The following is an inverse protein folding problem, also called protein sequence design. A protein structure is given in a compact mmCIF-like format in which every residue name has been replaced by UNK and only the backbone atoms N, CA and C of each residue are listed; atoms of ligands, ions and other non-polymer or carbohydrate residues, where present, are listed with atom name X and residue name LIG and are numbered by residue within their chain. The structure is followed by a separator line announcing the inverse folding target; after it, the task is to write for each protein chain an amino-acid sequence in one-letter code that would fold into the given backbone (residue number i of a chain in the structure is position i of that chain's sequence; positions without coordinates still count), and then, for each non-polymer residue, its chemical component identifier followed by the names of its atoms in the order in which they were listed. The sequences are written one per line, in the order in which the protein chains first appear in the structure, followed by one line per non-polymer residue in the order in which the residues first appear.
data_IF_768177803820
#
_entry.id   IF_768177803820
#
_cell.length_a   1.000
_cell.length_b   1.000
_cell.length_c   1.000
_cell.angle_alpha   90.00
_cell.angle_beta   90.00
_cell.angle_gamma   90.00
#
_symmetry.space_group_name_H-M   'P 1'
#
loop_
_entity.id
_entity.type
_entity.pdbx_description
1 polymer ?
#
# COMPACT_ATOMS: atom_id res chain seq x y z
N UNK A 1 11.35 -36.21 -88.93
CA UNK A 1 12.22 -35.04 -88.18
C UNK A 1 11.62 -34.52 -87.04
N UNK A 2 11.66 -34.68 -85.85
CA UNK A 2 10.89 -33.65 -85.17
C UNK A 2 11.75 -32.83 -83.94
N UNK A 3 12.20 -31.19 -83.64
CA UNK A 3 13.55 -30.80 -83.32
C UNK A 3 12.83 -30.83 -81.85
N UNK A 4 13.32 -31.29 -80.92
CA UNK A 4 13.19 -30.70 -79.77
C UNK A 4 13.66 -29.63 -79.23
N UNK A 5 13.15 -28.32 -78.76
CA UNK A 5 13.83 -27.04 -78.66
C UNK A 5 14.31 -27.57 -76.61
N UNK A 6 15.60 -27.00 -76.68
CA UNK A 6 16.40 -27.02 -75.15
C UNK A 6 15.95 -25.75 -74.33
N UNK A 7 14.81 -25.05 -74.20
CA UNK A 7 14.67 -24.16 -74.02
C UNK A 7 13.83 -24.55 -72.67
N UNK A 8 13.00 -25.90 -72.13
CA UNK A 8 12.25 -25.73 -71.27
C UNK A 8 13.23 -25.89 -69.89
N UNK A 9 14.41 -26.63 -70.08
CA UNK A 9 15.05 -26.92 -68.95
C UNK A 9 15.84 -25.78 -67.72
N UNK A 10 15.88 -24.82 -68.28
CA UNK A 10 16.46 -23.29 -67.90
C UNK A 10 15.65 -22.94 -66.73
N UNK A 11 14.31 -23.16 -67.51
CA UNK A 11 13.08 -22.22 -65.90
C UNK A 11 12.83 -22.74 -64.80
N UNK A 12 13.33 -23.75 -64.16
CA UNK A 12 12.66 -24.77 -63.61
C UNK A 12 13.64 -24.30 -61.65
N UNK A 13 14.94 -23.97 -62.35
CA UNK A 13 16.27 -23.25 -60.82
C UNK A 13 15.58 -21.96 -60.44
N UNK A 14 15.42 -21.15 -60.89
CA UNK A 14 15.27 -19.48 -60.88
C UNK A 14 13.95 -19.61 -60.47
N UNK A 15 12.61 -20.04 -60.30
CA UNK A 15 11.46 -19.75 -59.73
C UNK A 15 11.93 -20.71 -58.34
N UNK A 16 12.58 -21.45 -57.98
CA UNK A 16 12.76 -22.03 -56.71
C UNK A 16 13.52 -21.27 -55.76
N UNK A 17 14.55 -20.59 -56.29
CA UNK A 17 15.68 -19.34 -55.97
C UNK A 17 14.92 -18.36 -55.34
N UNK A 18 13.53 -18.02 -56.21
CA UNK A 18 12.68 -16.49 -56.05
C UNK A 18 11.68 -17.20 -54.67
N UNK A 19 11.05 -18.28 -54.27
CA UNK A 19 10.29 -18.53 -53.40
C UNK A 19 11.02 -19.03 -52.14
N UNK A 20 12.45 -19.34 -51.92
CA UNK A 20 13.28 -19.25 -50.88
C UNK A 20 13.38 -17.63 -50.22
N UNK A 21 13.56 -16.84 -51.44
CA UNK A 21 14.07 -15.40 -51.08
C UNK A 21 12.74 -14.57 -49.93
N UNK A 22 11.41 -14.72 -50.63
CA UNK A 22 10.79 -14.66 -49.95
C UNK A 22 10.04 -14.86 -48.78
N UNK A 23 10.61 -15.78 -48.51
CA UNK A 23 10.67 -16.90 -47.18
C UNK A 23 11.63 -16.18 -45.54
N UNK A 24 12.48 -15.28 -46.19
CA UNK A 24 13.52 -14.56 -45.23
C UNK A 24 12.68 -13.80 -44.63
N UNK A 25 12.04 -13.05 -45.63
CA UNK A 25 11.80 -11.72 -45.04
C UNK A 25 10.64 -11.31 -43.84
N UNK A 26 9.39 -12.45 -43.73
CA UNK A 26 8.77 -12.43 -42.92
C UNK A 26 9.31 -12.88 -41.22
N UNK A 27 10.58 -13.13 -41.31
CA UNK A 27 10.69 -13.55 -40.13
C UNK A 27 11.35 -12.44 -38.74
N UNK A 28 11.34 -11.47 -39.24
CA UNK A 28 12.01 -10.28 -38.76
C UNK A 28 10.70 -8.85 -37.80
N UNK A 29 9.58 -9.43 -37.75
CA UNK A 29 8.61 -7.90 -37.23
C UNK A 29 9.08 -8.67 -35.74
N UNK A 30 9.93 -8.57 -35.58
CA UNK A 30 10.26 -8.40 -33.61
C UNK A 30 9.90 -7.26 -33.54
N UNK A 31 8.42 -7.61 -32.91
CA UNK A 31 8.01 -6.56 -32.50
C UNK A 31 8.62 -5.72 -31.15
N UNK A 32 9.61 -4.67 -31.97
CA UNK A 32 11.02 -4.12 -30.81
C UNK A 32 9.74 -3.72 -29.76
N UNK A 33 9.98 -4.26 -28.31
CA UNK A 33 9.09 -3.91 -26.94
C UNK A 33 9.87 -2.51 -26.94
N UNK A 34 8.86 -1.82 -26.97
CA UNK A 34 8.40 -0.74 -26.34
C UNK A 34 9.30 -0.41 -25.23
N UNK A 35 10.30 0.51 -25.22
CA UNK A 35 11.30 0.46 -24.18
C UNK A 35 9.81 1.03 -22.98
N UNK A 36 9.57 0.37 -22.12
CA UNK A 36 9.27 0.58 -20.87
C UNK A 36 9.80 1.19 -19.24
N UNK A 37 9.98 2.51 -19.26
CA UNK A 37 8.75 3.73 -19.49
C UNK A 37 8.98 4.56 -20.62
N UNK A 38 8.35 5.08 -21.63
CA UNK A 38 8.93 6.27 -22.58
C UNK A 38 8.40 7.55 -22.18
N UNK A 39 7.50 7.27 -21.41
CA UNK A 39 6.85 9.07 -21.04
C UNK A 39 6.61 8.72 -19.36
N UNK A 40 6.44 10.08 -19.08
CA UNK A 40 6.22 10.29 -17.18
C UNK A 40 5.22 9.27 -16.39
N UNK A 41 5.66 8.61 -15.35
CA UNK A 41 4.51 7.86 -14.71
C UNK A 41 4.23 8.42 -13.59
N UNK A 42 3.06 8.46 -13.53
CA UNK A 42 2.31 8.75 -12.19
C UNK A 42 1.94 8.16 -11.05
N UNK A 43 2.38 8.05 -9.87
CA UNK A 43 2.13 7.24 -8.79
C UNK A 43 1.42 8.44 -7.78
N UNK A 44 -0.18 7.59 -7.83
CA UNK A 44 -0.96 8.20 -7.14
C UNK A 44 -0.99 7.84 -5.56
N UNK A 45 -1.08 8.55 -4.38
CA UNK A 45 -0.97 8.10 -3.17
C UNK A 45 -2.46 8.17 -2.09
N UNK A 46 -2.81 7.49 -1.88
CA UNK A 46 -4.49 7.37 -1.20
C UNK A 46 -4.43 8.11 0.12
N UNK A 47 -3.57 9.00 0.73
CA UNK A 47 -3.16 9.63 1.87
C UNK A 47 -2.27 11.01 1.71
N UNK A 48 -2.33 11.56 2.80
CA UNK A 48 -1.75 13.25 2.77
C UNK A 48 -0.64 12.97 2.50
N UNK A 49 0.46 14.02 1.79
CA UNK A 49 1.24 14.42 2.30
C UNK A 49 2.29 14.14 3.62
N UNK A 50 3.33 13.74 4.07
CA UNK A 50 4.19 13.21 5.33
C UNK A 50 3.20 12.13 6.02
N UNK A 51 2.71 11.44 5.61
CA UNK A 51 2.11 10.17 6.00
C UNK A 51 3.10 9.05 5.50
N UNK A 52 3.44 7.82 5.94
CA UNK A 52 4.44 6.86 5.37
C UNK A 52 3.92 6.49 4.40
N UNK A 53 2.93 6.02 3.58
CA UNK A 53 2.47 5.39 2.08
C UNK A 53 3.97 6.94 1.12
N UNK A 54 2.78 8.44 1.98
CA UNK A 54 3.77 9.47 0.71
C UNK A 54 5.12 9.59 0.95
N UNK A 55 6.08 9.05 2.00
CA UNK A 55 7.42 9.13 2.49
C UNK A 55 8.04 8.04 2.12
N UNK A 56 7.19 6.61 1.61
CA UNK A 56 7.87 5.37 0.74
C UNK A 56 7.58 5.64 -0.93
N UNK A 57 6.15 6.15 -1.00
CA UNK A 57 6.11 6.41 -2.71
C UNK A 57 7.22 7.65 -3.21
N UNK A 58 7.47 9.01 -2.63
CA UNK A 58 8.39 9.79 -2.60
C UNK A 58 10.00 9.37 -2.85
N UNK A 59 10.40 8.30 -1.76
CA UNK A 59 11.48 7.92 -2.22
C UNK A 59 11.31 6.57 -3.40
N UNK A 60 10.34 5.74 -3.54
CA UNK A 60 10.77 5.27 -4.56
C UNK A 60 10.58 5.76 -6.08
N UNK A 61 9.99 7.03 -6.08
CA UNK A 61 9.66 7.75 -7.36
C UNK A 61 10.61 8.51 -7.52
N UNK A 62 11.44 8.82 -6.58
CA UNK A 62 12.99 9.50 -6.68
C UNK A 62 13.65 8.48 -7.72
N UNK A 63 13.77 7.55 -6.89
CA UNK A 63 14.95 6.39 -7.72
C UNK A 63 14.03 6.00 -8.86
N UNK A 64 13.01 5.38 -9.23
CA UNK A 64 12.60 4.88 -10.38
C UNK A 64 13.08 6.19 -11.46
N UNK A 65 12.89 7.33 -11.11
CA UNK A 65 12.92 8.51 -12.09
C UNK A 65 14.67 8.45 -12.77
N UNK A 66 15.20 8.45 -11.63
CA UNK A 66 16.85 8.05 -11.75
C UNK A 66 17.29 6.96 -13.03
N UNK A 67 16.44 5.43 -12.77
CA UNK A 67 16.84 4.38 -13.15
C UNK A 67 15.79 4.88 -14.79
N UNK A 68 15.08 5.04 -14.56
CA UNK A 68 14.14 5.00 -16.02
C UNK A 68 14.33 6.20 -16.83
N UNK A 69 14.55 7.44 -16.40
CA UNK A 69 15.47 8.63 -17.02
C UNK A 69 14.13 8.92 -17.71
N UNK A 70 13.05 8.85 -16.85
CA UNK A 70 11.79 9.71 -16.82
C UNK A 70 11.42 9.72 -15.54
N UNK A 71 10.57 11.01 -16.01
CA UNK A 71 9.52 11.42 -14.41
C UNK A 71 8.98 10.84 -14.25
N UNK A 72 8.84 10.67 -12.61
CA UNK A 72 7.90 9.87 -11.68
C UNK A 72 7.44 10.88 -10.71
N UNK A 73 6.26 11.28 -11.13
CA UNK A 73 5.13 12.05 -10.54
C UNK A 73 4.99 11.46 -9.58
N UNK A 74 4.60 12.29 -8.12
CA UNK A 74 3.46 11.33 -7.24
C UNK A 74 2.55 12.47 -7.13
N UNK A 75 1.71 12.01 -6.72
CA UNK A 75 0.55 12.41 -6.54
C UNK A 75 -0.23 12.86 -5.58
N UNK A 76 -0.81 13.46 -4.44
CA UNK A 76 -1.77 12.60 -3.36
C UNK A 76 -3.21 13.04 -3.25
N UNK A 77 -3.91 12.19 -3.06
CA UNK A 77 -5.14 12.04 -3.39
C UNK A 77 -6.26 11.53 -2.22
N UNK A 78 -5.91 12.14 -1.29
CA UNK A 78 -6.32 11.51 0.19
C UNK A 78 -7.97 11.91 -0.05
N UNK A 79 -8.59 11.04 1.14
CA UNK A 79 -9.86 11.05 1.04
C UNK A 79 -10.70 10.26 1.24
N UNK A 80 -11.84 9.52 2.06
CA UNK A 80 -12.34 8.49 2.15
C UNK A 80 -12.38 7.27 2.17
N UNK A 81 -10.67 6.92 3.32
CA UNK A 81 -10.06 6.05 3.39
C UNK A 81 -9.23 5.63 2.22
N UNK A 82 -9.39 6.22 1.18
CA UNK A 82 -8.46 6.24 -0.05
C UNK A 82 -9.15 5.51 -1.15
N UNK A 83 -10.51 5.61 -0.89
CA UNK A 83 -11.63 5.12 -2.17
C UNK A 83 -11.61 6.09 -3.43
N UNK A 84 -10.93 7.34 -3.11
CA UNK A 84 -10.94 8.20 -4.54
C UNK A 84 -9.91 7.60 -5.24
N UNK A 85 -8.77 7.33 -4.63
CA UNK A 85 -7.47 7.05 -5.50
C UNK A 85 -7.32 5.64 -5.94
N UNK A 86 -8.20 4.65 -5.43
CA UNK A 86 -8.52 3.73 -5.91
C UNK A 86 -9.78 3.56 -7.06
N UNK A 87 -10.63 4.06 -6.44
CA UNK A 87 -11.42 4.44 -8.03
C UNK A 87 -10.90 5.05 -9.13
N UNK A 88 -9.99 6.07 -9.08
CA UNK A 88 -9.40 6.50 -10.15
C UNK A 88 -8.30 5.80 -10.89
N UNK A 89 -7.45 4.55 -9.94
CA UNK A 89 -7.03 3.92 -10.58
C UNK A 89 -7.54 2.64 -11.42
N UNK A 90 -8.66 2.54 -10.61
CA UNK A 90 -9.47 1.27 -11.76
C UNK A 90 -10.01 1.97 -12.72
N UNK A 91 -10.12 2.96 -12.87
CA UNK A 91 -10.55 3.66 -13.93
C UNK A 91 -9.41 4.04 -15.37
N UNK A 92 -8.24 4.13 -14.96
CA UNK A 92 -7.24 4.36 -15.35
C UNK A 92 -7.00 3.55 -16.91
N UNK A 93 -5.99 4.05 -17.69
CA UNK A 93 -5.61 2.93 -18.74
C UNK A 93 -4.65 2.03 -18.10
N UNK A 94 -5.06 1.28 -18.47
CA UNK A 94 -3.98 -0.18 -18.49
C UNK A 94 -2.50 -0.11 -18.76
N UNK A 95 -1.69 0.67 -19.24
CA UNK A 95 -0.67 1.12 -19.88
C UNK A 95 0.51 0.92 -19.14
N UNK A 96 0.52 0.69 -17.62
CA UNK A 96 1.51 1.51 -16.96
C UNK A 96 2.08 2.56 -16.13
N UNK A 97 1.21 3.41 -16.79
CA UNK A 97 1.81 4.79 -16.27
C UNK A 97 0.88 5.12 -15.51
N UNK A 98 -0.27 4.99 -14.69
CA UNK A 98 -0.59 5.16 -13.67
C UNK A 98 -0.94 3.61 -13.04
N UNK A 99 -0.07 4.46 -11.77
CA UNK A 99 0.53 3.51 -10.50
C UNK A 99 -0.53 4.07 -9.59
N UNK A 100 -0.55 3.07 -8.52
CA UNK A 100 -1.37 3.55 -6.59
C UNK A 100 -0.33 2.71 -5.57
N UNK A 101 -0.05 4.20 -5.04
CA UNK A 101 0.81 3.28 -3.69
C UNK A 101 -0.88 3.35 -2.35
N UNK A 102 -1.18 2.31 -2.35
CA UNK A 102 -2.17 1.85 -1.91
C UNK A 102 -1.72 1.15 -0.28
N UNK A 103 -2.67 1.05 0.47
CA UNK A 103 -2.94 0.11 1.68
C UNK A 103 -4.15 -0.74 1.47
N UNK A 104 -4.02 -1.38 3.10
CA UNK A 104 -4.85 -2.36 3.36
C UNK A 104 -6.44 -1.20 3.61
N UNK A 105 -6.67 -0.46 4.06
CA UNK A 105 -7.70 0.35 3.82
C UNK A 105 -8.61 0.37 2.56
N UNK A 106 -8.40 0.90 1.37
CA UNK A 106 -9.21 0.66 0.37
C UNK A 106 -9.38 -0.87 -0.10
N UNK A 107 -8.06 -1.48 -0.54
CA UNK A 107 -8.09 -2.79 -1.28
C UNK A 107 -8.33 -3.61 -0.11
N UNK A 108 -8.58 -3.89 1.04
CA UNK A 108 -8.89 -4.98 1.84
C UNK A 108 -9.84 -4.89 3.15
N UNK A 109 -10.15 -3.79 3.57
CA UNK A 109 -11.04 -3.24 4.44
C UNK A 109 -11.88 -2.81 4.33
N UNK A 110 -12.15 -1.65 3.27
CA UNK A 110 -13.53 -1.24 3.11
C UNK A 110 -14.25 -2.22 2.03
N UNK A 111 -13.68 -3.12 1.14
CA UNK A 111 -14.60 -4.40 0.87
C UNK A 111 -15.39 -5.00 1.37
N UNK A 112 -15.02 -5.00 2.85
CA UNK A 112 -15.46 -5.93 3.75
C UNK A 112 -16.58 -4.97 4.44
N UNK A 113 -16.74 -3.62 4.80
CA UNK A 113 -17.54 -3.13 5.53
C UNK A 113 -18.59 -1.87 4.63
N UNK A 114 -18.23 -1.81 3.72
CA UNK A 114 -18.96 -0.74 2.55
C UNK A 114 -19.51 -1.70 1.55
N UNK A 115 -20.92 -1.98 1.29
CA UNK A 115 -21.32 -2.06 0.02
C UNK A 115 -21.38 -0.67 -1.02
N UNK A 116 -21.55 -0.72 -2.26
CA UNK A 116 -21.64 -0.07 -2.87
C UNK A 116 -20.04 0.69 -3.52
N UNK A 117 -19.03 0.23 -3.23
CA UNK A 117 -17.62 0.96 -4.04
C UNK A 117 -17.69 1.03 -4.94
N UNK A 118 -17.54 2.43 -5.48
CA UNK A 118 -17.10 2.81 -7.18
C UNK A 118 -15.88 1.59 -7.98
N UNK A 119 -15.48 0.99 -7.47
CA UNK A 119 -14.36 -0.33 -7.64
C UNK A 119 -14.74 -1.36 -7.14
N UNK A 120 -14.33 -2.70 -7.66
CA UNK A 120 -13.97 -3.72 -6.90
C UNK A 120 -12.63 -3.86 -6.98
N UNK A 121 -11.98 -4.02 -5.56
CA UNK A 121 -10.40 -4.08 -5.72
C UNK A 121 -9.86 -5.19 -6.60
N UNK A 122 -10.41 -6.02 -6.03
CA UNK A 122 -9.99 -7.88 -6.79
C UNK A 122 -10.17 -8.33 -8.25
N UNK A 123 -11.11 -6.92 -8.67
CA UNK A 123 -11.33 -7.29 -10.26
C UNK A 123 -10.61 -6.41 -10.80
N UNK A 124 -10.75 -5.02 -10.52
CA UNK A 124 -10.30 -4.06 -11.35
C UNK A 124 -8.94 -3.60 -11.13
N UNK A 125 -8.39 -3.93 -9.30
CA UNK A 125 -6.70 -3.81 -9.33
C UNK A 125 -6.08 -4.56 -9.12
N UNK A 126 -4.48 -4.96 -9.78
CA UNK A 126 -3.60 -5.70 -9.72
C UNK A 126 -2.53 -5.40 -9.22
N UNK A 127 -2.43 -6.35 -7.53
CA UNK A 127 -0.54 -5.93 -6.79
C UNK A 127 0.23 -6.45 -7.32
N UNK A 128 1.36 -5.21 -7.68
CA UNK A 128 2.63 -4.99 -8.16
C UNK A 128 3.63 -5.81 -7.78
N UNK A 129 4.02 -5.41 -6.57
CA UNK A 129 5.04 -5.75 -5.59
C UNK A 129 4.61 -4.74 -4.08
N UNK A 130 5.32 -5.31 -2.85
CA UNK A 130 5.02 -5.17 -1.83
C UNK A 130 6.10 -4.17 -1.33
N UNK A 131 5.82 -3.10 -1.00
CA UNK A 131 7.02 -1.60 -0.58
C UNK A 131 7.50 -1.91 0.45
N UNK A 132 6.44 -1.60 1.57
CA UNK A 132 6.89 -1.91 3.32
C UNK A 132 5.31 -2.01 4.32
N UNK A 133 5.78 -2.42 5.24
CA UNK A 133 4.87 -2.41 6.33
C UNK A 133 5.19 -1.76 7.21
N UNK A 134 4.22 -1.39 8.31
CA UNK A 134 4.38 -0.43 9.66
C UNK A 134 3.77 -1.18 10.65
N UNK A 135 3.76 -1.24 11.97
CA UNK A 135 3.19 -0.98 12.99
C UNK A 135 2.77 0.39 13.36
N UNK A 136 1.65 0.74 14.09
CA UNK A 136 1.53 1.64 14.99
C UNK A 136 1.89 2.05 16.32
N UNK A 137 1.38 3.03 16.97
CA UNK A 137 1.82 3.21 18.38
C UNK A 137 0.49 3.95 18.80
N UNK A 138 0.01 3.17 19.59
CA UNK A 138 -1.26 4.09 20.49
C UNK A 138 -0.46 5.25 21.68
N UNK A 139 -1.06 6.53 20.75
CA UNK A 139 -0.23 7.60 21.33
C UNK A 139 -1.61 8.27 22.10
N UNK A 140 -1.32 9.22 23.16
CA UNK A 140 -2.49 9.87 24.11
C UNK A 140 -1.70 11.16 24.58
N UNK A 141 -2.65 12.64 24.45
CA UNK A 141 -2.10 13.53 24.89
C UNK A 141 -1.55 13.69 26.21
N UNK A 142 -0.70 13.90 26.56
CA UNK A 142 0.09 14.15 28.03
C UNK A 142 -1.06 14.84 29.34
N UNK A 143 -2.29 15.42 28.63
CA UNK A 143 -3.17 15.95 29.94
C UNK A 143 -4.01 14.84 30.01
N UNK A 144 -4.34 13.87 29.46
CA UNK A 144 -5.12 12.49 29.47
C UNK A 144 -4.89 11.80 30.77
N UNK A 145 -3.39 12.24 31.27
CA UNK A 145 -2.72 11.58 32.25
C UNK A 145 -2.52 9.85 32.06
N UNK A 146 -2.65 9.26 31.05
CA UNK A 146 -2.21 7.84 30.73
C UNK A 146 -0.51 8.00 30.63
N UNK A 147 0.07 7.01 30.83
CA UNK A 147 1.35 6.30 30.76
C UNK A 147 1.12 4.84 30.11
N UNK A 148 0.17 4.25 30.15
CA UNK A 148 0.31 2.60 29.96
C UNK A 148 -1.14 2.68 29.10
N UNK A 149 -1.07 1.69 28.26
CA UNK A 149 -2.05 0.70 27.74
C UNK A 149 -3.49 0.31 29.63
N UNK A 150 -3.10 0.13 30.11
CA UNK A 150 -3.79 0.04 31.18
C UNK A 150 -4.63 0.80 32.07
N UNK A 151 -4.07 1.96 31.80
CA UNK A 151 -4.31 3.42 31.92
C UNK A 151 -5.51 3.89 31.18
N UNK A 152 -5.24 4.01 30.46
CA UNK A 152 -6.14 3.79 28.73
C UNK A 152 -7.85 3.01 29.31
N UNK A 153 -6.93 1.80 29.44
CA UNK A 153 -8.54 0.74 29.80
C UNK A 153 -9.14 0.67 30.65
N UNK A 154 -8.45 1.05 32.25
CA UNK A 154 -8.92 1.38 33.22
C UNK A 154 -10.32 3.02 33.21
N UNK A 155 -9.78 4.05 32.27
CA UNK A 155 -10.26 5.47 32.64
C UNK A 155 -11.64 5.13 31.74
N UNK A 156 -11.44 4.12 30.33
CA UNK A 156 -12.48 3.78 29.39
C UNK A 156 -13.54 3.10 30.21
N UNK A 157 -12.87 1.99 30.87
CA UNK A 157 -14.50 1.27 31.73
C UNK A 157 -14.78 2.45 32.47
N UNK A 158 -13.98 2.57 33.39
CA UNK A 158 -14.98 4.12 34.23
C UNK A 158 -15.54 4.97 33.62
N UNK A 159 -15.10 5.35 32.36
CA UNK A 159 -16.58 6.36 31.85
C UNK A 159 -16.68 5.79 30.49
N UNK A 160 -17.50 5.22 30.24
CA UNK A 160 -17.52 4.51 28.76
C UNK A 160 -18.24 5.66 27.27
N UNK A 161 -16.94 5.89 26.69
CA UNK A 161 -17.83 7.27 25.41
C UNK A 161 -17.28 8.24 26.12
N UNK A 162 -16.41 8.50 27.03
CA UNK A 162 -15.93 9.65 27.17
C UNK A 162 -15.00 9.90 26.96
N UNK A 163 -13.91 8.99 26.42
CA UNK A 163 -12.88 9.08 26.13
C UNK A 163 -12.84 9.50 24.50
N UNK A 164 -12.46 10.10 23.44
CA UNK A 164 -12.23 10.52 22.32
C UNK A 164 -10.58 9.55 21.55
N UNK A 165 -11.16 8.81 20.13
CA UNK A 165 -9.94 8.08 19.66
C UNK A 165 -9.88 9.13 18.37
N UNK A 166 -9.05 9.13 17.77
CA UNK A 166 -9.00 9.93 15.93
C UNK A 166 -8.27 8.65 15.27
N UNK A 167 -8.83 8.79 14.41
CA UNK A 167 -8.47 7.46 12.98
C UNK A 167 -7.96 8.67 11.60
N UNK A 168 -7.73 7.79 10.73
CA UNK A 168 -6.82 8.17 9.33
C UNK A 168 -8.53 8.28 8.53
N UNK A 169 -9.73 8.03 9.09
CA UNK A 169 -11.38 7.54 8.24
C UNK A 169 -11.66 6.64 8.60
N UNK A 170 -13.24 6.58 8.76
CA UNK A 170 -14.00 5.31 8.57
C UNK A 170 -13.25 4.29 7.60
N UNK A 171 -13.12 2.91 7.94
CA UNK A 171 -12.55 1.83 7.69
C UNK A 171 -10.60 2.04 7.31
N UNK A 172 -10.27 2.83 8.20
CA UNK A 172 -8.80 2.91 8.20
C UNK A 172 -8.21 2.01 9.09
N UNK A 173 -7.09 1.90 8.93
CA UNK A 173 -6.25 0.64 9.62
C UNK A 173 -6.19 1.52 11.03
N UNK A 174 -5.84 2.35 11.33
CA UNK A 174 -5.90 2.89 12.44
C UNK A 174 -7.33 2.95 13.49
N UNK A 175 -8.51 3.20 12.81
CA UNK A 175 -9.90 2.47 12.94
C UNK A 175 -9.72 1.17 13.62
N UNK A 176 -9.26 0.15 12.41
CA UNK A 176 -9.85 -1.41 12.94
C UNK A 176 -8.62 -1.77 14.43
N UNK A 177 -7.88 -1.22 14.31
CA UNK A 177 -6.46 -1.27 15.44
C UNK A 177 -7.28 -0.96 16.43
N UNK A 178 -8.05 0.36 16.75
CA UNK A 178 -8.61 0.83 17.75
C UNK A 178 -10.10 -0.30 18.44
N UNK A 179 -10.28 -0.65 17.25
CA UNK A 179 -11.78 -1.40 17.14
C UNK A 179 -11.18 -2.41 17.78
N UNK A 180 -10.39 -3.57 17.89
CA UNK A 180 -9.67 -4.81 17.85
C UNK A 180 -9.26 -4.37 19.49
N UNK A 181 -8.97 -3.12 19.75
CA UNK A 181 -8.49 -2.74 21.24
C UNK A 181 -9.38 -2.83 22.03
N UNK A 182 -10.80 -2.22 21.30
CA UNK A 182 -11.98 -1.72 22.00
C UNK A 182 -12.28 -3.89 22.43
N UNK A 183 -12.82 -4.22 21.15
CA UNK A 183 -13.20 -5.69 21.76
C UNK A 183 -12.53 -6.48 22.40
N UNK A 184 -11.20 -6.44 22.26
CA UNK A 184 -10.40 -7.54 23.19
C UNK A 184 -10.18 -7.01 24.71
N UNK A 185 -10.43 -5.83 24.88
CA UNK A 185 -10.38 -4.97 26.07
C UNK A 185 -11.84 -4.47 27.13
N UNK A 186 -12.77 -4.82 26.49
CA UNK A 186 -14.24 -5.20 27.13
C UNK A 186 -14.10 -3.28 27.33
N UNK A 187 -13.57 -2.19 26.01
CA UNK A 187 -14.03 -0.74 27.12
C UNK A 187 -15.01 0.04 25.31
N UNK A 188 -15.16 0.67 25.44
CA UNK A 188 -16.11 2.07 24.56
C UNK A 188 -15.46 3.57 24.78
N UNK A 189 -15.28 3.60 23.19
CA UNK A 189 -14.39 4.85 22.98
C UNK A 189 -14.93 5.58 21.82
N UNK A 190 -15.40 7.17 21.65
CA UNK A 190 -15.79 7.37 20.54
C UNK A 190 -14.77 7.46 19.75
N UNK A 191 -15.32 7.17 18.44
CA UNK A 191 -14.45 7.74 17.47
C UNK A 191 -14.43 8.73 16.46
N UNK A 192 -13.72 9.65 16.38
CA UNK A 192 -13.17 10.67 14.98
C UNK A 192 -12.58 10.62 14.20
N UNK A 193 -13.51 10.41 13.09
CA UNK A 193 -12.60 10.44 12.12
C UNK A 193 -11.92 11.20 11.28
N UNK A 194 -10.99 11.48 10.88
CA UNK A 194 -10.27 12.56 9.92
C UNK A 194 -9.83 12.29 8.48
N UNK A 195 -9.56 13.06 7.79
CA UNK A 195 -9.09 12.83 5.98
C UNK A 195 -7.68 12.57 6.16
N UNK A 196 -6.61 11.66 6.84
CA UNK A 196 -5.36 10.93 7.01
C UNK A 196 -4.93 11.13 8.53
N UNK A 197 -4.26 10.64 8.82
CA UNK A 197 -3.36 10.21 10.33
C UNK A 197 -2.90 11.34 10.80
N UNK A 198 -1.68 12.43 9.79
CA UNK A 198 -1.36 13.57 10.70
C UNK A 198 -2.14 14.76 10.93
N UNK A 199 -3.43 14.43 10.48
CA UNK A 199 -4.48 15.72 11.16
C UNK A 199 -5.15 15.34 12.39
N UNK A 200 -5.27 14.09 12.28
CA UNK A 200 -5.69 13.06 13.56
C UNK A 200 -4.63 13.78 14.78
N UNK A 201 -3.56 13.41 14.32
CA UNK A 201 -2.32 13.32 14.97
C UNK A 201 -2.22 14.90 15.85
N UNK A 202 -2.44 16.09 14.93
CA UNK A 202 -1.91 17.55 15.42
C UNK A 202 -3.25 17.54 16.33
N UNK A 203 -4.21 16.93 16.46
CA UNK A 203 -5.63 17.65 17.24
C UNK A 203 -5.60 16.63 18.38
N UNK A 204 -4.67 15.23 18.80
CA UNK A 204 -4.35 14.87 19.83
C UNK A 204 -3.11 15.41 19.99
N UNK A 205 -2.49 16.18 19.76
CA UNK A 205 -0.91 16.84 20.19
C UNK A 205 -1.91 18.35 20.79
N UNK A 206 -2.84 18.64 20.37
CA UNK A 206 -3.30 19.90 20.69
C UNK A 206 -4.61 19.53 21.79
N UNK A 207 -4.75 18.47 21.94
CA UNK A 207 -5.85 18.00 23.09
C UNK A 207 -7.20 17.66 22.99
N UNK A 208 -7.78 18.47 21.34
CA UNK A 208 -9.03 17.88 20.76
C UNK A 208 -9.76 17.05 20.62
N UNK A 209 -8.81 16.11 20.85
CA UNK A 209 -9.06 14.37 20.49
C UNK A 209 -7.79 13.44 21.79
N UNK A 210 -8.27 12.47 22.55
CA UNK A 210 -7.51 11.79 23.99
C UNK A 210 -6.48 11.21 22.90
N UNK A 211 -6.35 10.07 22.53
CA UNK A 211 -5.61 9.46 22.11
C UNK A 211 -5.76 8.65 20.36
N UNK A 212 -4.81 7.95 19.62
CA UNK A 212 -5.23 7.36 18.32
C UNK A 212 -4.10 6.22 18.52
N UNK A 213 -4.41 5.53 17.20
CA UNK A 213 -3.16 4.50 16.84
C UNK A 213 -2.83 5.56 15.34
N UNK A 214 -1.58 6.00 15.40
CA UNK A 214 -0.62 6.19 14.34
C UNK A 214 0.47 5.72 13.95
N UNK A 215 1.09 5.81 12.78
CA UNK A 215 2.46 5.08 12.78
C UNK A 215 3.54 5.74 13.44
N UNK A 216 4.95 4.90 13.77
CA UNK A 216 5.59 5.24 14.82
C UNK A 216 6.66 6.32 14.33
N UNK A 217 7.19 6.08 13.23
CA UNK A 217 7.59 7.16 12.41
C UNK A 217 7.44 8.49 12.53
N UNK A 218 5.99 9.07 11.88
CA UNK A 218 5.60 10.42 12.45
C UNK A 218 5.40 10.58 13.97
N UNK A 219 4.87 9.60 14.43
CA UNK A 219 4.91 9.67 16.28
C UNK A 219 6.37 10.25 16.77
N UNK A 220 7.11 9.75 16.65
CA UNK A 220 8.44 9.53 17.13
C UNK A 220 8.82 11.29 17.90
N UNK A 221 9.72 12.16 16.64
CA UNK A 221 9.21 13.24 17.04
C UNK A 221 8.65 14.25 18.44
N UNK A 222 7.45 14.04 18.26
CA UNK A 222 6.11 14.11 19.00
C UNK A 222 6.10 13.35 20.73
N UNK A 223 6.76 11.77 20.74
CA UNK A 223 6.92 11.42 22.08
C UNK A 223 8.14 11.47 22.74
N UNK A 224 9.49 12.11 21.96
CA UNK A 224 10.12 12.30 22.24
C UNK A 224 10.42 13.62 23.03
N UNK A 225 9.77 14.71 22.24
CA UNK A 225 9.45 16.28 22.79
C UNK A 225 8.22 16.00 23.89
N UNK A 226 7.84 15.10 24.22
CA UNK A 226 6.74 14.88 25.16
C UNK A 226 5.54 15.52 24.92
N UNK A 227 5.30 15.71 23.89
CA UNK A 227 4.12 16.53 22.89
C UNK A 227 2.94 15.40 23.21
N UNK A 228 3.77 14.00 23.01
CA UNK A 228 2.53 12.57 23.01
C UNK A 228 3.32 11.79 23.53
N UNK A 229 2.09 11.23 24.40
CA UNK A 229 3.04 10.02 25.32
C UNK A 229 2.18 8.57 24.92
N UNK A 230 3.81 7.99 24.58
CA UNK A 230 2.78 6.03 23.71
C UNK A 230 3.09 5.42 24.72
N UNK A 231 1.55 4.55 24.48
CA UNK A 231 0.64 3.92 25.45
C UNK A 231 1.20 2.18 25.36
N UNK A 232 1.74 1.63 24.06
CA UNK A 232 1.53 1.01 23.61
C UNK A 232 1.71 0.62 21.80
N UNK A 233 3.01 -0.39 21.25
CA UNK A 233 2.61 -0.51 20.32
C UNK A 233 1.81 -1.72 19.30
N UNK A 234 1.45 -1.82 18.90
CA UNK A 234 0.60 -2.44 18.07
C UNK A 234 1.26 -4.07 17.39
N UNK A 235 3.09 -4.15 17.48
CA UNK A 235 3.37 -4.94 16.60
C UNK A 235 3.17 -6.47 17.34
N UNK A 236 3.28 -7.35 17.17
CA UNK A 236 3.84 -8.59 17.84
C UNK A 236 4.81 -8.53 18.73
N UNK A 237 5.90 -8.24 18.31
CA UNK A 237 7.23 -7.36 19.36
C UNK A 237 7.32 -6.19 19.38
N UNK A 238 8.12 -5.30 20.73
CA UNK A 238 8.20 -4.39 21.04
C UNK A 238 8.91 -3.80 19.23
N UNK A 239 9.05 -2.56 19.06
CA UNK A 239 9.25 -1.69 17.86
C UNK A 239 10.69 -1.00 18.14
N UNK A 240 11.52 -1.35 17.35
CA UNK A 240 12.57 -0.97 17.44
C UNK A 240 13.24 0.54 17.85
N UNK A 241 12.12 1.61 17.21
CA UNK A 241 12.65 3.34 17.77
C UNK A 241 11.80 3.50 18.81
N UNK A 242 11.10 2.26 19.02
CA UNK A 242 10.47 2.57 20.94
C UNK A 242 10.75 1.56 21.53
N UNK A 243 12.18 0.66 21.85
CA UNK A 243 12.13 -0.59 22.37
C UNK A 243 11.61 -0.66 24.40
N UNK A 244 11.53 0.64 24.49
CA UNK A 244 11.02 1.14 25.98
C UNK A 244 8.95 0.83 25.77
N UNK A 245 8.45 1.45 24.99
CA UNK A 245 7.31 0.85 24.85
C UNK A 245 6.62 -0.77 24.57
N UNK A 246 5.91 -0.71 25.68
CA UNK A 246 5.69 -2.28 25.72
C UNK A 246 4.41 -2.19 24.17
N UNK A 247 4.44 -3.31 23.74
CA UNK A 247 3.25 -4.03 22.77
C UNK A 247 2.32 -3.86 23.61
N UNK A 248 0.72 -3.69 22.84
CA UNK A 248 -0.56 -3.61 23.72
C UNK A 248 -0.77 -5.81 23.21
N UNK A 249 -0.01 -6.64 22.85
CA UNK A 249 0.08 -7.84 22.91
C UNK A 249 0.84 -8.55 24.31
N UNK A 250 1.34 -7.51 25.09
CA UNK A 250 1.54 -7.96 26.21
C UNK A 250 0.95 -8.06 27.50
N UNK A 251 -0.48 -7.09 27.25
CA UNK A 251 -1.43 -7.20 28.06
C UNK A 251 -2.87 -7.61 27.59
N UNK A 252 -2.74 -7.96 26.50
CA UNK A 252 -3.70 -8.60 25.24
C UNK A 252 -3.68 -9.66 24.50
N UNK A 253 -3.34 -10.73 24.70
CA UNK A 253 -2.81 -11.61 24.15
C UNK A 253 -3.46 -12.02 22.77
N UNK A 254 -2.88 -11.67 21.77
CA UNK A 254 -3.32 -12.18 20.21
C UNK A 254 -3.46 -10.62 19.56
N UNK A 255 -3.59 -10.13 20.24
CA UNK A 255 -3.74 -8.64 19.46
C UNK A 255 -2.31 -8.14 18.56
N UNK A 256 -2.84 -8.06 17.33
CA UNK A 256 -1.60 -7.57 16.41
C UNK A 256 -2.60 -6.59 15.54
N UNK A 257 -1.82 -5.15 14.95
CA UNK A 257 -2.71 -4.79 14.30
C UNK A 257 -1.42 -3.71 13.58
N UNK A 258 -1.46 -2.96 12.06
CA UNK A 258 -0.69 -2.41 11.43
C UNK A 258 -1.18 -2.42 10.48
N UNK A 259 -0.62 -1.88 9.43
CA UNK A 259 -0.62 -1.60 7.58
C UNK A 259 0.44 -2.08 6.92
N UNK A 260 0.35 -2.57 6.05
CA UNK A 260 0.89 -2.87 4.58
C UNK A 260 0.84 -1.42 3.74
N UNK A 261 1.55 -1.41 2.39
CA UNK A 261 1.65 -0.64 1.33
C UNK A 261 2.13 -1.17 0.30
N UNK A 262 1.61 -1.07 -1.10
CA UNK A 262 1.83 -2.11 -2.26
C UNK A 262 1.79 -1.00 -3.03
N UNK A 263 2.18 -1.72 -4.65
CA UNK A 263 2.14 -0.62 -5.32
C UNK A 263 0.95 -1.50 -6.12
N UNK A 264 0.18 -0.99 -7.21
CA UNK A 264 -0.87 -1.39 -7.70
C UNK A 264 -1.00 -0.59 -9.18
N UNK A 265 -1.59 -1.51 -10.23
CA UNK A 265 -1.73 -0.61 -11.41
C UNK A 265 -3.60 -1.41 -11.88
N UNK A 266 -3.69 -1.13 -12.67
CA UNK A 266 -5.21 -1.32 -13.30
C UNK A 266 -4.90 -2.93 -13.76
N UNK A 267 -5.99 -4.21 -13.56
CA UNK A 267 -5.63 -5.29 -13.75
C UNK A 267 -5.93 -5.70 -14.95
N UNK A 268 -6.23 -5.01 -15.88
CA UNK A 268 -6.00 -4.93 -17.39
C UNK A 268 -4.54 -4.84 -17.88
N UNK A 269 -3.08 -4.47 -17.33
CA UNK A 269 -2.12 -3.56 -17.50
C UNK A 269 -1.03 -4.89 -17.84
N UNK A 270 -0.41 -5.34 -19.06
CA UNK A 270 -0.02 -6.20 -19.87
C UNK A 270 1.20 -6.85 -18.59
N UNK A 271 1.00 -8.17 -18.88
CA UNK A 271 2.37 -8.90 -17.66
C UNK A 271 3.56 -8.17 -17.54
N UNK A 272 4.60 -8.24 -19.47
CA UNK A 272 5.41 -7.67 -19.05
C UNK A 272 6.02 -6.24 -18.55
N UNK A 273 5.21 -5.44 -18.55
CA UNK A 273 4.92 -3.91 -17.74
C UNK A 273 5.21 -3.93 -15.98
N UNK A 274 3.85 -5.33 -16.41
CA UNK A 274 4.00 -5.34 -14.61
C UNK A 274 5.28 -5.85 -14.20
N UNK A 275 5.99 -6.94 -14.98
CA UNK A 275 7.18 -7.46 -14.50
C UNK A 275 8.01 -6.51 -14.11
N UNK A 276 7.99 -5.46 -15.51
CA UNK A 276 9.62 -4.40 -15.47
C UNK A 276 9.73 -3.48 -14.23
N UNK A 277 8.08 -3.39 -13.67
CA UNK A 277 7.75 -2.25 -12.34
C UNK A 277 8.03 -2.82 -11.17
N UNK A 278 7.71 -4.23 -11.49
CA UNK A 278 7.56 -5.17 -10.09
C UNK A 278 9.48 -5.65 -9.43
N UNK A 279 9.77 -5.84 -10.93
CA UNK A 279 11.38 -6.19 -10.32
C UNK A 279 12.52 -4.67 -10.03
N UNK A 280 11.67 -3.93 -10.75
CA UNK A 280 12.78 -2.35 -10.54
C UNK A 280 12.20 -1.79 -8.81
N UNK A 281 11.00 -1.92 -8.88
CA UNK A 281 10.62 -1.30 -7.57
C UNK A 281 11.09 -2.22 -6.56
N UNK A 282 10.67 -3.41 -6.53
CA UNK A 282 11.54 -4.40 -5.92
C UNK A 282 13.04 -4.03 -4.92
N UNK A 283 13.81 -4.29 -5.99
CA UNK A 283 15.04 -4.01 -6.15
C UNK A 283 15.62 -3.06 -5.66
N UNK A 284 14.73 -1.57 -5.53
CA UNK A 284 14.58 -0.35 -4.98
C UNK A 284 14.61 -0.69 -3.17
N UNK A 285 13.60 -0.93 -3.07
CA UNK A 285 13.28 -1.36 -1.56
C UNK A 285 14.22 -2.09 -0.76
N UNK A 286 14.38 -3.78 -1.89
CA UNK A 286 15.29 -4.75 -0.90
C UNK A 286 16.89 -3.72 -0.51
N UNK A 287 17.34 -2.88 -1.17
CA UNK A 287 18.28 -2.11 -1.41
C UNK A 287 18.55 -1.87 0.20
N UNK A 288 20.00 -2.63 0.64
CA UNK A 288 20.95 -2.44 2.14
C UNK A 288 20.66 -0.29 2.60
N UNK A 289 20.70 -0.16 1.84
CA UNK A 289 20.35 1.66 1.82
C UNK A 289 18.85 1.71 2.67
N UNK A 290 18.34 1.42 1.22
CA UNK A 290 16.68 1.77 1.27
C UNK A 290 15.81 1.10 2.86
N UNK A 291 16.50 -0.20 2.50
CA UNK A 291 15.87 -0.38 4.19
C UNK A 291 16.34 0.36 5.54
N UNK A 292 17.42 0.64 5.80
CA UNK A 292 17.97 1.14 6.69
C UNK A 292 17.64 3.13 6.58
N UNK A 293 17.03 3.81 5.64
CA UNK A 293 16.50 4.83 5.68
C UNK A 293 14.68 5.22 5.68
N UNK A 294 14.31 3.96 5.54
CA UNK A 294 12.94 3.87 5.69
C UNK A 294 12.60 2.98 6.99
N UNK A 295 13.65 1.99 7.62
CA UNK A 295 13.61 1.79 9.02
C UNK A 295 13.69 2.89 10.05
N UNK A 296 14.33 3.77 9.64
CA UNK A 296 14.82 5.22 10.38
C UNK A 296 12.94 5.85 10.43
N UNK A 297 12.46 5.66 9.79
CA UNK A 297 10.90 6.14 9.38
C UNK A 297 9.51 5.47 9.68
N UNK A 298 10.25 4.27 10.51
CA UNK A 298 9.39 3.37 11.37
C UNK A 298 8.21 2.48 10.10
N UNK A 299 9.28 2.17 8.72
CA UNK A 299 8.76 1.30 7.43
C UNK A 299 9.93 0.18 7.75
N UNK A 300 9.08 -1.02 7.43
CA UNK A 300 9.87 -2.24 7.36
C UNK A 300 9.27 -2.51 5.84
N UNK A 301 10.85 -2.27 5.10
CA UNK A 301 11.02 -2.45 4.07
C UNK A 301 10.69 -4.04 3.17
N UNK A 302 10.03 -4.47 2.12
CA UNK A 302 9.34 -5.58 2.36
C UNK A 302 10.04 -6.18 1.15
N UNK A 303 9.29 -5.38 -0.16
CA UNK A 303 9.74 -5.70 -1.80
C UNK A 303 9.10 -7.56 -2.25
N UNK A 304 7.88 -7.78 -2.01
CA UNK A 304 7.61 -9.59 -2.31
C UNK A 304 6.76 -9.15 -3.50
N UNK A 305 7.44 -9.74 -4.32
CA UNK A 305 7.36 -9.67 -5.90
C UNK A 305 5.70 -10.14 -6.14
N UNK A 306 5.26 -10.09 -7.11
CA UNK A 306 3.49 -10.11 -7.57
C UNK A 306 3.24 -10.99 -7.24
N UNK A 307 3.58 -12.11 -7.45
CA UNK A 307 2.87 -13.44 -6.86
C UNK A 307 2.87 -13.16 -5.82
N UNK A 308 3.97 -13.41 -4.60
CA UNK A 308 3.75 -13.65 -3.09
C UNK A 308 2.84 -12.34 -2.60
N UNK A 309 2.67 -11.05 -3.07
CA UNK A 309 2.40 -9.65 -2.47
C UNK A 309 0.21 -10.09 -3.14
N UNK A 310 0.21 -10.88 -4.43
CA UNK A 310 -1.13 -11.09 -4.21
C UNK A 310 -1.48 -12.07 -3.27
N UNK A 311 -0.89 -13.14 -2.69
CA UNK A 311 -0.79 -14.21 -1.84
C UNK A 311 -1.44 -13.18 -0.48
N UNK A 312 0.03 -12.18 0.15
CA UNK A 312 -0.72 -11.48 1.15
C UNK A 312 -2.03 -10.73 1.23
N UNK A 313 -1.88 -9.70 -0.45
CA UNK A 313 -3.53 -9.42 -0.44
C UNK A 313 -4.23 -10.36 -0.40
N UNK A 314 -4.82 -11.44 -0.74
CA UNK A 314 -5.92 -12.26 -0.53
C UNK A 314 -5.93 -12.77 0.90
N UNK A 315 -5.36 -13.29 1.54
CA UNK A 315 -5.21 -13.24 3.04
C UNK A 315 -5.62 -12.50 3.42
N UNK A 316 -5.11 -11.25 3.45
CA UNK A 316 -5.43 -9.98 4.19
C UNK A 316 -7.01 -9.63 3.87
N UNK A 317 -7.58 -9.96 2.75
CA UNK A 317 -9.03 -9.54 2.49
C UNK A 317 -9.43 -10.44 3.18
N UNK A 318 -9.55 -11.63 3.60
CA UNK A 318 -10.24 -13.06 4.56
C UNK A 318 -10.17 -12.08 5.65
N UNK A 319 -8.78 -12.08 6.02
CA UNK A 319 -8.37 -11.99 7.62
C UNK A 319 -9.28 -10.93 8.12
N UNK A 320 -9.44 -9.54 7.60
CA UNK A 320 -10.04 -8.29 7.79
C UNK A 320 -11.92 -8.67 7.58
N UNK A 321 -12.23 -9.83 6.53
CA UNK A 321 -13.54 -10.48 6.94
C UNK A 321 -13.54 -10.70 8.22
N UNK A 322 -13.00 -11.49 8.54
CA UNK A 322 -13.49 -12.12 9.58
C UNK A 322 -13.37 -10.95 10.82
N UNK A 323 -12.28 -9.97 11.32
CA UNK A 323 -11.87 -9.00 11.85
C UNK A 323 -13.66 -8.29 12.00
N UNK A 324 -13.68 -7.66 10.69
CA UNK A 324 -15.27 -7.19 10.37
C UNK A 324 -16.23 -7.56 11.49
N UNK A 325 -16.38 -8.69 10.88
CA UNK A 325 -17.45 -9.42 11.71
C UNK A 325 -17.42 -10.26 12.78
N UNK A 326 -16.45 -9.74 13.67
CA UNK A 326 -15.87 -9.96 14.92
C UNK A 326 -16.19 -8.86 15.74
N UNK A 327 -16.02 -7.79 14.98
CA UNK A 327 -15.89 -6.61 15.81
C UNK A 327 -17.35 -5.54 15.27
N UNK A 328 -18.19 -6.25 14.52
CA UNK A 328 -19.59 -5.38 13.82
C UNK A 328 -19.19 -3.87 13.42
N UNK A 329 -18.07 -3.53 12.83
CA UNK A 329 -17.89 -2.34 12.13
C UNK A 329 -18.59 -2.55 10.43
N UNK A 330 -19.28 -1.73 10.93
CA UNK A 330 -20.29 -0.76 9.63
C UNK A 330 -19.45 0.53 8.88
N UNK A 331 -19.54 0.46 7.53
CA UNK A 331 -19.33 1.71 6.86
C UNK A 331 -20.56 2.90 7.49
N UNK A 332 -20.73 3.79 7.81
CA UNK A 332 -21.85 5.05 8.13
C UNK A 332 -21.77 5.69 6.84
#
# INVERSE_FOLDING_TARGET
MRAHSPLSKLLKPALVLLACASLGIAAQAQTAAVAYPSKPVHITVANTPGSSPDVLARYLGQRLSEQWKQPVVIDNRAGAAGILAADGLAKAQPDGYSLLVGADGPITILPNIQAGLPYDARRDLVPVVSLGQIDFVLVANPKTGFRTVADFVHAAKARPGHINYASAGNGSPQQLSMELLKQKAGIYVTHIPYRGGPLGMQDVIAGQVDVMFIAVGPALPHIRSGRLVALGTSGEKRHALLPEVPTVAESYKGYRSGTWFGLFAPARTPQPVLDAIASEAGRIVQAPAARAELAAQGIEATGFQQRQFQTQVSAEYERYAQIVKAVGIKAE
#
